data_IF_141785416910
#
_entry.id   IF_141785416910
#
_cell.length_a   1.000
_cell.length_b   1.000
_cell.length_c   1.000
_cell.angle_alpha   90.00
_cell.angle_beta   90.00
_cell.angle_gamma   90.00
#
_symmetry.space_group_name_H-M   'P 1'
#
loop_
_entity.id
_entity.type
_entity.pdbx_description
1 polymer ?
#
# COMPACT_ATOMS: atom_id res chain seq x y z
N UNK A 1 -38.90 -43.63 -2.94
CA UNK A 1 -38.43 -44.38 -4.13
C UNK A 1 -37.29 -43.18 -4.94
N UNK A 2 -36.09 -43.13 -4.61
CA UNK A 2 -35.08 -44.32 -4.09
C UNK A 2 -33.84 -43.44 -3.20
N UNK A 3 -33.67 -43.76 -1.99
CA UNK A 3 -32.22 -43.38 -1.16
C UNK A 3 -31.30 -43.67 -2.33
N UNK A 4 -30.39 -43.00 -2.88
CA UNK A 4 -29.24 -43.36 -3.45
C UNK A 4 -28.33 -43.57 -2.32
N UNK A 5 -28.59 -44.82 -1.45
CA UNK A 5 -27.09 -45.13 -0.46
C UNK A 5 -26.04 -45.23 -1.73
N UNK A 6 -24.80 -44.65 -1.07
CA UNK A 6 -23.56 -44.47 -1.29
C UNK A 6 -22.99 -45.66 -1.40
N UNK A 7 -22.24 -45.93 -2.56
CA UNK A 7 -21.44 -47.91 -2.19
C UNK A 7 -20.63 -47.25 -0.67
N UNK A 8 -20.30 -48.42 -0.12
CA UNK A 8 -18.92 -48.38 0.75
C UNK A 8 -17.81 -48.16 0.30
N UNK A 9 -17.79 -48.45 -1.43
CA UNK A 9 -16.54 -47.87 -2.48
C UNK A 9 -16.34 -46.46 -2.81
N UNK A 10 -17.07 -45.87 -2.61
CA UNK A 10 -17.37 -44.61 -2.96
C UNK A 10 -17.59 -43.77 -1.23
N UNK A 11 -17.70 -44.20 -0.58
CA UNK A 11 -17.35 -43.94 1.25
C UNK A 11 -15.83 -44.20 1.70
N UNK A 12 -14.74 -45.18 0.88
CA UNK A 12 -13.75 -45.58 0.87
C UNK A 12 -12.63 -44.38 0.59
N UNK A 13 -13.30 -44.28 -0.82
CA UNK A 13 -12.83 -43.18 -1.85
C UNK A 13 -12.81 -41.81 -1.25
N UNK A 14 -13.85 -41.86 -0.37
CA UNK A 14 -14.09 -40.29 0.19
C UNK A 14 -13.24 -39.97 1.37
N UNK A 15 -12.90 -41.02 2.43
CA UNK A 15 -12.46 -41.35 3.33
C UNK A 15 -10.90 -41.59 3.26
N UNK A 16 -10.57 -41.79 2.30
CA UNK A 16 -8.81 -41.58 1.62
C UNK A 16 -8.38 -40.55 1.12
N UNK A 17 -9.15 -39.42 1.54
CA UNK A 17 -8.66 -38.12 1.15
C UNK A 17 -8.55 -37.23 2.46
N UNK A 18 -8.23 -37.78 3.53
CA UNK A 18 -8.22 -37.04 4.95
C UNK A 18 -6.69 -36.52 4.83
N UNK A 19 -5.87 -35.92 3.85
CA UNK A 19 -4.59 -35.92 3.69
C UNK A 19 -4.25 -35.03 5.16
N UNK A 20 -4.03 -35.74 6.13
CA UNK A 20 -3.10 -35.72 7.58
C UNK A 20 -2.00 -34.48 7.41
N UNK A 21 -2.71 -33.25 8.15
CA UNK A 21 -1.69 -31.71 7.81
C UNK A 21 -0.42 -31.92 8.53
N UNK A 22 0.71 -32.09 7.85
CA UNK A 22 1.99 -31.87 8.47
C UNK A 22 2.22 -30.87 9.48
N UNK A 23 3.11 -30.51 10.37
CA UNK A 23 3.89 -29.43 10.66
C UNK A 23 4.14 -28.41 9.69
N UNK A 24 5.20 -28.65 8.84
CA UNK A 24 5.39 -27.92 7.52
C UNK A 24 4.66 -27.47 6.73
N UNK A 25 3.39 -28.30 6.91
CA UNK A 25 2.52 -27.66 5.84
C UNK A 25 1.53 -26.36 6.29
N UNK A 26 1.50 -26.59 8.18
CA UNK A 26 0.64 -25.56 8.94
C UNK A 26 1.77 -24.58 8.96
N UNK A 27 3.15 -24.67 8.92
CA UNK A 27 3.96 -23.64 8.75
C UNK A 27 3.87 -23.00 7.71
N UNK A 28 3.85 -23.41 6.46
CA UNK A 28 3.45 -22.46 4.82
C UNK A 28 2.59 -22.09 5.00
N UNK A 29 1.10 -22.57 6.07
CA UNK A 29 -0.25 -21.94 5.96
C UNK A 29 -0.47 -20.54 6.74
N UNK A 30 0.74 -20.44 7.81
CA UNK A 30 0.79 -19.47 8.68
C UNK A 30 1.75 -18.33 8.02
N UNK A 31 2.45 -19.01 7.09
CA UNK A 31 3.69 -17.92 6.45
C UNK A 31 2.99 -17.31 5.20
N UNK A 32 1.82 -17.80 4.38
CA UNK A 32 0.68 -17.36 3.36
C UNK A 32 -0.25 -16.51 4.23
N UNK A 33 -0.76 -16.80 5.15
CA UNK A 33 -1.85 -16.04 5.81
C UNK A 33 -1.05 -14.40 6.50
N UNK A 34 0.53 -14.53 6.72
CA UNK A 34 1.01 -13.61 7.30
C UNK A 34 1.48 -12.74 6.01
N UNK A 35 2.15 -13.34 4.56
CA UNK A 35 2.24 -12.60 3.23
C UNK A 35 0.99 -12.08 3.09
N UNK A 36 0.16 -12.83 3.20
CA UNK A 36 -1.48 -12.00 2.38
C UNK A 36 -1.90 -10.89 3.29
N UNK A 37 -1.42 -10.97 4.46
CA UNK A 37 -1.63 -9.92 5.57
C UNK A 37 -0.99 -8.52 5.27
N UNK A 38 0.29 -8.64 4.91
CA UNK A 38 1.43 -7.86 4.29
C UNK A 38 1.39 -7.27 3.43
N UNK A 39 0.86 -7.87 2.37
CA UNK A 39 0.21 -7.81 0.81
C UNK A 39 -1.01 -6.76 1.20
N UNK A 40 -2.10 -6.64 2.09
CA UNK A 40 -3.14 -5.88 1.92
C UNK A 40 -2.49 -4.75 2.49
N UNK A 41 -1.34 -4.75 3.48
CA UNK A 41 -1.01 -3.57 4.27
C UNK A 41 -0.16 -2.45 2.99
N UNK A 42 0.29 -3.43 2.16
CA UNK A 42 1.48 -2.72 1.23
C UNK A 42 0.37 -1.96 -0.07
N UNK A 43 -1.00 -2.66 0.31
CA UNK A 43 -1.67 -1.95 -1.45
C UNK A 43 -2.39 -1.29 -0.69
N UNK A 44 -2.92 -0.85 0.73
CA UNK A 44 -3.39 0.05 1.35
C UNK A 44 -2.25 1.31 1.78
N UNK A 45 -1.20 1.25 1.59
CA UNK A 45 -0.17 1.87 1.91
C UNK A 45 0.08 2.80 0.12
N UNK A 46 0.17 1.77 -0.88
CA UNK A 46 0.12 1.90 -1.99
C UNK A 46 -1.07 2.97 -2.57
N UNK A 47 -2.34 2.63 -2.05
CA UNK A 47 -3.64 3.63 -2.39
C UNK A 47 -3.56 4.64 -1.76
N UNK A 48 -2.94 5.02 -0.54
CA UNK A 48 -2.38 6.31 0.12
C UNK A 48 -1.77 7.21 -0.54
N UNK A 49 -0.47 6.78 -0.84
CA UNK A 49 0.70 6.98 -1.70
C UNK A 49 0.33 7.63 -3.12
N UNK A 50 -0.90 6.94 -3.93
CA UNK A 50 -1.45 7.67 -5.12
C UNK A 50 -1.91 8.31 -4.73
N UNK A 51 -3.28 8.91 -3.60
CA UNK A 51 -3.71 9.71 -3.13
C UNK A 51 -3.05 10.83 -2.46
N UNK A 52 -1.85 10.88 -2.29
CA UNK A 52 -1.28 11.88 -2.01
C UNK A 52 -0.56 12.19 -2.72
N UNK A 53 -0.19 11.70 -4.10
CA UNK A 53 0.20 12.03 -5.40
C UNK A 53 -0.85 13.14 -6.69
N UNK A 54 -2.16 12.47 -6.09
CA UNK A 54 -3.65 13.23 -6.84
C UNK A 54 -3.39 14.26 -6.06
N UNK A 55 -3.51 14.32 -4.81
CA UNK A 55 -3.60 15.45 -4.15
C UNK A 55 -2.93 16.88 -4.10
N UNK A 56 -1.43 16.26 -4.72
CA UNK A 56 -0.14 17.21 -5.19
C UNK A 56 0.09 17.59 -6.63
N UNK A 57 -0.77 16.80 -7.58
CA UNK A 57 -0.85 17.01 -8.71
C UNK A 57 -2.10 18.28 -8.82
N UNK A 58 -3.15 18.03 -8.26
CA UNK A 58 -4.32 19.07 -8.05
C UNK A 58 -4.08 20.49 -8.06
N UNK A 59 -3.33 20.04 -6.53
CA UNK A 59 -2.31 21.77 -6.05
C UNK A 59 -1.76 22.26 -7.31
N UNK A 60 -0.17 21.66 -7.83
CA UNK A 60 0.07 22.14 -8.72
C UNK A 60 -0.77 22.74 -9.95
N UNK A 61 -2.34 21.90 -10.18
CA UNK A 61 -2.40 22.36 -11.57
C UNK A 61 -3.39 24.09 -11.09
N UNK A 62 -4.05 23.92 -10.30
CA UNK A 62 -4.36 25.20 -9.03
C UNK A 62 -3.20 26.46 -9.36
N UNK A 63 -2.00 25.80 -9.03
CA UNK A 63 -0.99 26.85 -9.32
C UNK A 63 -0.41 27.54 -10.37
N UNK A 64 -1.25 26.87 -11.17
CA UNK A 64 -0.39 27.48 -12.86
C UNK A 64 -1.38 28.30 -13.04
N UNK A 65 -2.02 28.34 -12.48
CA UNK A 65 -3.35 29.30 -12.84
C UNK A 65 -3.62 30.11 -11.76
N UNK A 66 -2.64 30.53 -10.62
CA UNK A 66 -2.12 31.70 -10.15
C UNK A 66 -0.82 32.60 -10.56
N UNK A 67 -1.56 33.55 -10.11
CA UNK A 67 -0.51 34.75 -11.41
C UNK A 67 0.66 34.67 -10.03
N UNK A 68 2.33 34.59 -10.98
CA UNK A 68 3.45 34.84 -10.35
C UNK A 68 4.09 35.80 -9.22
N UNK A 69 2.70 36.88 -8.62
CA UNK A 69 2.92 37.71 -7.49
C UNK A 69 1.92 37.33 -6.57
N UNK A 70 1.42 36.58 -6.67
CA UNK A 70 0.19 35.60 -5.60
C UNK A 70 1.08 35.08 -4.44
N UNK A 71 0.74 35.41 -3.27
CA UNK A 71 1.50 34.90 -2.30
C UNK A 71 0.42 33.67 -2.26
N UNK A 72 1.11 32.52 -2.15
CA UNK A 72 -0.01 30.80 -1.92
C UNK A 72 0.60 30.69 -0.34
N UNK A 73 0.20 30.55 0.54
CA UNK A 73 0.00 29.86 1.49
C UNK A 73 0.68 28.03 1.82
N UNK A 74 1.62 27.82 1.61
CA UNK A 74 1.95 26.84 2.14
C UNK A 74 2.26 26.06 3.26
N UNK A 75 1.59 24.21 3.05
CA UNK A 75 1.54 24.00 4.34
C UNK A 75 2.94 23.19 4.64
N UNK A 76 3.86 23.69 5.20
CA UNK A 76 4.99 22.99 5.41
C UNK A 76 4.63 21.77 6.18
N UNK A 77 5.05 20.40 6.28
CA UNK A 77 5.30 19.95 7.44
C UNK A 77 6.22 19.91 7.69
N UNK A 78 6.65 21.15 9.05
CA UNK A 78 8.09 21.62 9.40
C UNK A 78 8.77 20.12 9.54
N UNK A 79 10.05 19.93 8.88
CA UNK A 79 11.12 18.92 9.61
C UNK A 79 11.88 20.08 9.94
N UNK A 80 12.66 20.08 11.35
CA UNK A 80 12.96 20.57 12.45
C UNK A 80 14.09 21.39 11.74
N UNK A 81 14.77 22.68 10.44
CA UNK A 81 15.62 23.09 10.90
C UNK A 81 15.75 24.39 10.79
N UNK A 82 16.03 25.13 11.39
CA UNK A 82 16.16 26.97 11.64
C UNK A 82 16.85 27.56 11.02
N UNK A 83 16.02 28.22 9.57
CA UNK A 83 16.50 29.40 8.46
C UNK A 83 16.34 30.25 9.21
N UNK A 84 17.50 31.41 9.47
CA UNK A 84 17.14 32.15 10.01
C UNK A 84 17.79 33.89 8.49
N UNK A 85 16.43 34.24 8.34
CA UNK A 85 16.56 35.36 7.86
C UNK A 85 15.97 36.54 7.83
N UNK A 86 16.00 37.08 8.62
CA UNK A 86 15.76 39.05 8.62
C UNK A 86 15.10 39.65 7.66
N UNK A 87 13.75 40.13 8.28
CA UNK A 87 13.10 41.49 7.76
C UNK A 87 11.80 40.81 6.26
N UNK A 88 10.94 40.56 6.67
CA UNK A 88 9.76 40.91 6.04
C UNK A 88 8.62 40.69 6.69
N UNK A 89 7.66 41.91 6.71
CA UNK A 89 6.46 42.05 8.08
C UNK A 89 5.15 41.13 7.32
N UNK A 90 5.32 40.37 8.29
CA UNK A 90 4.52 38.98 8.57
C UNK A 90 4.18 38.84 10.15
N UNK A 91 3.00 39.89 9.99
CA UNK A 91 2.12 39.56 11.11
C UNK A 91 1.20 38.54 10.98
N UNK A 92 0.81 37.73 11.56
CA UNK A 92 -0.29 37.00 12.11
C UNK A 92 0.14 35.45 12.20
N UNK A 93 0.73 35.27 13.49
CA UNK A 93 0.33 33.62 13.92
C UNK A 93 -0.47 33.37 14.14
N UNK A 94 -0.80 32.08 14.41
CA UNK A 94 -1.48 31.06 15.10
C UNK A 94 -0.83 29.61 15.00
N UNK A 95 -0.52 29.29 15.94
CA UNK A 95 -0.22 28.10 16.27
C UNK A 95 -1.45 26.67 15.84
N UNK A 96 -0.54 25.85 14.86
CA UNK A 96 -1.93 24.51 14.62
C UNK A 96 -1.60 24.21 13.19
N UNK A 97 -1.29 24.82 12.36
CA UNK A 97 -0.97 24.42 10.91
C UNK A 97 -0.33 25.39 10.34
N UNK A 98 0.63 25.95 10.71
CA UNK A 98 1.91 26.87 9.76
C UNK A 98 1.42 26.86 8.39
N UNK A 99 0.77 28.15 7.87
CA UNK A 99 0.92 28.09 6.29
C UNK A 99 2.99 29.78 6.16
N UNK A 100 3.65 29.07 5.51
CA UNK A 100 4.43 30.00 5.19
C UNK A 100 4.45 30.62 3.95
N UNK A 101 4.06 31.55 3.69
CA UNK A 101 3.77 32.04 2.05
C UNK A 101 5.33 32.22 1.68
N UNK A 102 5.37 31.34 0.59
CA UNK A 102 6.71 31.28 0.05
C UNK A 102 6.13 32.12 -1.59
N UNK A 103 7.60 32.11 -2.60
CA UNK A 103 7.08 32.57 -3.67
C UNK A 103 6.63 31.74 -4.81
N UNK A 104 6.07 31.46 -5.66
CA UNK A 104 5.58 30.26 -6.41
C UNK A 104 6.51 30.01 -7.16
N UNK A 105 7.38 30.45 -7.80
CA UNK A 105 8.94 28.90 -7.80
C UNK A 105 9.28 28.18 -6.98
N UNK A 106 9.83 28.46 -5.46
CA UNK A 106 10.05 27.72 -4.66
C UNK A 106 9.01 26.95 -4.13
N UNK A 107 7.60 27.07 -4.18
CA UNK A 107 6.55 26.26 -4.09
C UNK A 107 6.56 25.15 -5.08
N UNK A 108 6.88 25.73 -6.38
CA UNK A 108 7.24 24.64 -7.09
C UNK A 108 8.17 23.56 -7.61
N UNK A 109 9.07 24.79 -6.86
CA UNK A 109 10.53 23.46 -6.77
C UNK A 109 10.09 22.18 -5.41
N UNK A 110 9.62 23.06 -4.05
CA UNK A 110 9.07 21.60 -3.23
C UNK A 110 8.19 20.99 -3.35
N UNK A 111 7.02 21.37 -4.70
CA UNK A 111 5.91 20.37 -5.20
C UNK A 111 6.77 19.63 -5.65
N UNK A 112 7.43 19.68 -6.65
CA UNK A 112 8.44 18.43 -7.72
C UNK A 112 8.98 18.00 -7.03
N UNK A 113 9.97 18.07 -5.78
CA UNK A 113 10.49 17.45 -4.61
C UNK A 113 9.78 16.45 -3.92
N UNK A 114 8.87 16.65 -3.76
CA UNK A 114 7.93 15.84 -3.16
C UNK A 114 7.26 15.12 -4.01
N UNK A 115 6.57 15.10 -5.36
CA UNK A 115 6.32 14.34 -6.01
C UNK A 115 7.22 13.38 -6.22
N UNK A 116 8.31 13.42 -6.85
CA UNK A 116 9.55 12.90 -7.06
C UNK A 116 10.13 11.74 -6.21
N UNK A 117 10.05 12.23 -4.78
CA UNK A 117 9.87 11.00 -3.55
C UNK A 117 8.69 10.49 -3.24
N UNK A 118 7.59 10.74 -3.82
CA UNK A 118 6.37 9.51 -3.83
C UNK A 118 6.59 9.05 -4.66
N UNK A 119 7.18 9.45 -5.91
CA UNK A 119 7.09 8.37 -6.94
C UNK A 119 8.14 7.00 -6.45
N UNK A 120 9.54 7.37 -5.96
CA UNK A 120 10.05 6.14 -5.66
C UNK A 120 9.60 5.70 -4.46
N UNK A 121 8.80 5.94 -3.45
CA UNK A 121 8.47 5.03 -2.48
C UNK A 121 7.29 4.44 -3.09
N UNK A 122 6.46 4.71 -4.34
CA UNK A 122 5.51 4.06 -5.19
C UNK A 122 6.01 3.02 -6.22
N UNK A 123 7.70 3.22 -6.00
CA UNK A 123 8.13 1.79 -6.71
C UNK A 123 8.52 1.11 -6.09
N UNK A 124 9.32 1.65 -5.13
CA UNK A 124 9.92 0.41 -4.12
C UNK A 124 8.73 -0.29 -3.54
N UNK A 125 7.43 0.28 -3.07
CA UNK A 125 6.17 -0.62 -2.72
C UNK A 125 5.72 -1.50 -3.90
N UNK A 126 5.66 -1.16 -5.02
CA UNK A 126 5.47 -1.91 -6.00
C UNK A 126 6.32 -3.12 -6.28
N UNK A 127 7.51 -2.55 -6.46
CA UNK A 127 8.29 -4.30 -6.29
C UNK A 127 8.67 -5.62 -5.20
N UNK A 128 8.43 -4.32 -4.20
CA UNK A 128 8.37 -5.15 -2.55
C UNK A 128 6.94 -6.10 -2.67
N UNK A 129 5.74 -5.34 -3.19
CA UNK A 129 4.21 -6.15 -3.70
C UNK A 129 4.52 -7.36 -4.69
N UNK A 130 5.26 -7.18 -5.52
CA UNK A 130 5.50 -8.02 -6.95
C UNK A 130 6.30 -9.33 -6.21
N UNK A 131 7.29 -8.68 -5.45
CA UNK A 131 8.06 -10.04 -4.67
C UNK A 131 6.85 -10.69 -3.81
N UNK A 132 6.51 -10.35 -3.18
CA UNK A 132 5.27 -11.30 -1.85
C UNK A 132 4.15 -11.82 -2.51
N UNK A 133 3.65 -11.24 -3.52
CA UNK A 133 2.47 -12.05 -5.11
C UNK A 133 3.35 -13.40 -5.40
N UNK A 134 4.68 -13.22 -5.82
CA UNK A 134 5.55 -14.34 -6.25
C UNK A 134 5.64 -15.49 -5.32
N UNK A 135 6.50 -15.30 -4.15
CA UNK A 135 6.32 -16.28 -3.04
C UNK A 135 5.09 -16.51 -2.61
N UNK A 136 3.56 -16.13 -2.68
CA UNK A 136 2.12 -16.09 -1.95
C UNK A 136 1.71 -17.26 -3.50
N UNK A 137 2.01 -16.80 -4.74
CA UNK A 137 1.75 -18.06 -5.36
C UNK A 137 2.39 -19.25 -5.18
N UNK A 138 3.40 -19.49 -5.30
CA UNK A 138 4.82 -20.24 -5.23
C UNK A 138 4.03 -21.36 -3.96
N UNK A 139 3.61 -20.83 -3.07
CA UNK A 139 3.23 -20.71 -1.71
C UNK A 139 1.82 -21.45 -1.96
N UNK A 140 0.82 -21.04 -2.55
CA UNK A 140 -0.40 -21.37 -3.62
C UNK A 140 -0.33 -23.03 -3.86
N UNK A 141 0.85 -23.24 -5.14
CA UNK A 141 0.83 -23.95 -5.84
C UNK A 141 1.58 -24.82 -5.11
N UNK A 142 2.31 -24.88 -4.28
CA UNK A 142 2.92 -26.20 -3.28
C UNK A 142 1.50 -26.85 -2.58
N UNK A 143 1.31 -25.61 -1.58
CA UNK A 143 -0.30 -26.09 -1.13
C UNK A 143 -1.46 -27.41 -2.05
N UNK A 144 -1.68 -26.51 -3.34
CA UNK A 144 -2.39 -27.14 -3.68
C UNK A 144 -2.15 -28.18 -4.21
N UNK A 145 -0.72 -28.95 -4.52
CA UNK A 145 -0.26 -30.03 -5.02
C UNK A 145 -0.99 -30.89 -4.16
N UNK A 146 -0.21 -30.33 -2.86
CA UNK A 146 -0.38 -31.37 -1.57
C UNK A 146 -2.07 -31.72 -1.19
N UNK A 147 -2.25 -30.55 -0.80
CA UNK A 147 -3.66 -30.72 -0.39
C UNK A 147 -4.76 -30.99 -1.00
N UNK A 148 -4.60 -30.78 -2.46
CA UNK A 148 -5.59 -30.86 -3.40
C UNK A 148 -7.27 -29.96 -3.36
N UNK A 149 -8.60 -30.67 -2.97
CA UNK A 149 -9.71 -29.81 -2.81
C UNK A 149 -10.02 -29.74 -1.35
N UNK A 150 -8.80 -30.16 -0.70
CA UNK A 150 -8.85 -30.38 1.05
C UNK A 150 -8.96 -28.99 1.59
N UNK A 151 -7.89 -28.48 0.88
CA UNK A 151 -7.72 -26.78 1.43
C UNK A 151 -8.46 -25.91 0.63
N UNK A 152 -8.94 -24.64 0.98
CA UNK A 152 -9.61 -23.41 -0.03
C UNK A 152 -8.83 -22.44 0.42
N UNK A 153 -7.47 -21.93 -0.23
CA UNK A 153 -6.78 -21.02 -0.30
C UNK A 153 -7.34 -19.36 -0.24
N UNK A 154 -8.71 -19.24 -1.27
CA UNK A 154 -9.43 -18.73 -2.13
C UNK A 154 -9.48 -17.33 -0.58
N UNK A 155 -9.26 -15.79 -0.43
CA UNK A 155 -9.74 -14.75 0.15
C UNK A 155 -9.72 -14.13 -0.95
#
# INVERSE_FOLDING_TARGET
MQRRMLSQEDEAKAAGDEVEVRREDQDKINKFSRLHQREIGIEDELKAKHKEKEDLDDVSNELELADEDDKIPYVARITQEPLQTSLLTCARYKIGDSFVSLPLPEVQEMLSTSTAKIEEEVSALEEKLGTIKDEQNDLKVELYARFGRSINLET
#
